data_IF_261520560967
#
_entry.id   IF_261520560967
#
_cell.length_a   1.000
_cell.length_b   1.000
_cell.length_c   1.000
_cell.angle_alpha   90.00
_cell.angle_beta   90.00
_cell.angle_gamma   90.00
#
_symmetry.space_group_name_H-M   'P 1'
#
loop_
_entity.id
_entity.type
_entity.pdbx_description
1 polymer ?
#
# COMPACT_ATOMS: atom_id res chain seq x y z
N UNK A 1 21.20 77.39 -60.78
CA UNK A 1 21.14 76.01 -60.67
C UNK A 1 21.45 75.75 -59.35
N UNK A 2 20.87 74.67 -58.74
CA UNK A 2 20.96 74.37 -57.94
C UNK A 2 21.79 72.76 -57.57
N UNK A 3 22.83 72.38 -56.70
CA UNK A 3 22.93 71.26 -56.88
C UNK A 3 22.30 70.41 -56.05
N UNK A 4 21.60 69.47 -56.56
CA UNK A 4 21.21 68.50 -55.30
C UNK A 4 22.09 67.48 -54.38
N UNK A 5 21.79 67.67 -53.13
CA UNK A 5 22.37 66.76 -52.15
C UNK A 5 21.97 65.40 -51.97
N UNK A 6 22.38 64.13 -52.23
CA UNK A 6 21.67 62.88 -51.76
C UNK A 6 21.81 62.61 -50.90
N UNK A 7 21.42 62.53 -49.82
CA UNK A 7 21.36 62.38 -48.52
C UNK A 7 21.47 60.23 -48.49
N UNK A 8 22.26 59.55 -48.37
CA UNK A 8 21.51 57.94 -48.10
C UNK A 8 21.21 57.85 -46.66
N UNK A 9 20.05 56.86 -47.11
CA UNK A 9 18.89 56.44 -45.98
C UNK A 9 19.67 55.48 -45.32
N UNK A 10 20.40 54.87 -44.04
CA UNK A 10 20.80 54.13 -43.30
C UNK A 10 19.54 53.52 -42.94
N UNK A 11 19.23 52.50 -43.11
CA UNK A 11 18.24 51.38 -42.73
C UNK A 11 18.92 50.76 -41.72
N UNK A 12 18.83 50.62 -40.54
CA UNK A 12 18.99 50.31 -39.21
C UNK A 12 17.67 49.11 -39.11
N UNK A 13 17.74 48.03 -39.60
CA UNK A 13 17.68 46.67 -39.37
C UNK A 13 17.41 46.19 -37.55
N UNK A 14 16.38 46.38 -36.76
CA UNK A 14 16.51 45.63 -35.57
C UNK A 14 16.06 44.50 -35.84
N UNK A 15 17.10 43.81 -35.12
CA UNK A 15 16.83 42.06 -35.23
C UNK A 15 16.57 42.00 -33.71
N UNK A 16 14.97 41.75 -33.65
CA UNK A 16 14.48 41.07 -33.01
C UNK A 16 14.54 39.26 -32.21
N UNK A 17 15.74 39.24 -31.52
CA UNK A 17 16.36 38.21 -30.75
C UNK A 17 15.01 38.04 -30.13
N UNK A 18 14.15 37.03 -30.79
CA UNK A 18 12.90 36.51 -29.68
C UNK A 18 13.57 35.06 -29.04
N UNK A 19 14.00 35.40 -28.03
CA UNK A 19 14.56 34.42 -26.89
C UNK A 19 13.37 33.94 -26.26
N UNK A 20 12.75 32.67 -27.02
CA UNK A 20 12.24 31.93 -26.52
C UNK A 20 12.71 31.19 -24.70
N UNK A 21 12.11 31.82 -23.47
CA UNK A 21 12.00 31.19 -22.78
C UNK A 21 10.95 30.19 -22.75
N UNK A 22 11.60 28.58 -22.58
CA UNK A 22 11.36 27.58 -22.35
C UNK A 22 11.11 27.59 -20.99
N UNK A 23 10.33 28.12 -20.18
CA UNK A 23 9.63 27.92 -18.77
C UNK A 23 9.49 26.56 -18.88
N UNK A 24 11.04 25.77 -18.19
CA UNK A 24 10.52 24.63 -18.03
C UNK A 24 9.23 24.29 -16.58
N UNK A 25 8.55 23.61 -16.60
CA UNK A 25 7.53 23.21 -15.72
C UNK A 25 8.08 22.76 -14.64
N UNK A 26 8.41 24.38 -13.46
CA UNK A 26 9.55 23.60 -12.53
C UNK A 26 7.82 22.71 -11.44
N UNK A 27 7.19 21.61 -12.00
CA UNK A 27 6.31 20.75 -10.92
C UNK A 27 6.51 21.30 -9.88
N UNK A 28 5.94 21.81 -8.93
CA UNK A 28 5.89 22.46 -7.48
C UNK A 28 5.88 21.07 -6.70
N UNK A 29 7.26 20.86 -5.96
CA UNK A 29 6.85 19.68 -4.68
C UNK A 29 5.75 20.00 -3.70
N UNK A 30 5.26 19.03 -3.50
CA UNK A 30 4.57 19.07 -2.03
C UNK A 30 4.79 17.89 -1.06
N UNK A 31 4.61 18.41 0.03
CA UNK A 31 5.20 17.21 1.55
C UNK A 31 3.76 16.94 1.86
N UNK A 32 3.82 15.68 2.04
CA UNK A 32 2.85 14.98 3.35
C UNK A 32 3.64 14.26 4.29
N UNK A 33 2.33 13.55 5.05
CA UNK A 33 3.35 12.98 6.12
C UNK A 33 2.61 11.32 5.76
N UNK A 34 3.96 10.24 5.63
CA UNK A 34 3.80 9.26 5.73
C UNK A 34 3.05 8.37 6.80
N UNK A 35 2.96 6.86 6.80
CA UNK A 35 2.30 6.29 8.68
C UNK A 35 3.07 5.56 9.24
N UNK A 36 4.56 6.61 9.10
CA UNK A 36 5.50 6.11 9.93
C UNK A 36 5.70 7.22 10.87
N UNK A 37 4.96 8.66 10.48
CA UNK A 37 4.88 10.31 10.94
C UNK A 37 6.21 10.76 10.36
N UNK A 38 6.89 10.33 8.64
CA UNK A 38 8.02 10.83 8.28
C UNK A 38 7.15 11.75 7.32
N UNK A 39 7.92 12.77 7.42
CA UNK A 39 7.72 13.82 5.84
C UNK A 39 8.01 13.41 4.71
N UNK A 40 7.19 13.72 3.77
CA UNK A 40 7.76 13.37 2.42
C UNK A 40 7.49 13.90 1.20
N UNK A 41 8.62 14.71 0.85
CA UNK A 41 8.54 15.36 -0.34
C UNK A 41 8.31 14.93 -1.56
N UNK A 42 7.43 15.12 -2.15
CA UNK A 42 7.13 14.62 -3.72
C UNK A 42 6.66 15.64 -4.39
N UNK A 43 6.73 14.85 -5.88
CA UNK A 43 6.20 15.67 -7.33
C UNK A 43 5.02 15.87 -7.17
N UNK A 44 4.39 16.59 -7.38
CA UNK A 44 2.89 17.34 -7.47
C UNK A 44 2.03 16.35 -8.13
N UNK A 45 3.00 15.53 -9.41
CA UNK A 45 2.07 14.56 -10.12
C UNK A 45 2.98 13.47 -9.74
N UNK A 46 2.41 12.44 -9.38
CA UNK A 46 3.09 10.92 -9.34
C UNK A 46 2.67 9.81 -10.39
N UNK A 47 3.56 9.77 -11.51
CA UNK A 47 2.82 8.92 -12.48
C UNK A 47 3.78 7.69 -12.39
N UNK A 48 4.31 7.85 -11.95
CA UNK A 48 5.92 6.90 -12.05
C UNK A 48 6.39 5.99 -10.49
N UNK A 49 5.52 5.14 -9.76
CA UNK A 49 5.47 4.30 -8.77
C UNK A 49 5.99 3.03 -8.65
N UNK A 50 7.26 2.67 -7.79
CA UNK A 50 7.58 1.23 -7.38
C UNK A 50 6.61 1.11 -6.20
N UNK A 51 6.18 -0.16 -6.30
CA UNK A 51 5.40 -0.66 -4.86
C UNK A 51 5.75 -1.96 -4.65
N UNK A 52 6.30 -2.25 -3.31
CA UNK A 52 7.10 -2.83 -2.73
C UNK A 52 6.48 -3.66 -1.46
N UNK A 53 4.97 -3.16 -1.45
CA UNK A 53 3.75 -3.84 -0.53
C UNK A 53 2.59 -4.21 -1.17
N UNK A 54 2.36 -5.14 -1.10
CA UNK A 54 0.59 -6.00 -1.71
C UNK A 54 -0.22 -5.43 -1.30
N UNK A 55 -0.34 -4.94 0.01
CA UNK A 55 -1.63 -4.03 0.36
C UNK A 55 -1.70 -2.62 -0.73
N UNK A 56 -0.94 -2.23 -0.73
CA UNK A 56 -0.54 -0.56 -1.48
C UNK A 56 -0.90 -0.91 -2.92
N UNK A 57 -0.35 -2.27 -3.34
CA UNK A 57 -0.93 -2.32 -5.18
C UNK A 57 -1.89 -2.47 -5.15
N UNK A 58 -2.70 -3.52 -4.68
CA UNK A 58 -4.52 -3.45 -4.57
C UNK A 58 -4.97 -2.28 -3.94
N UNK A 59 -4.81 -1.77 -3.66
CA UNK A 59 -5.60 -0.24 -3.18
C UNK A 59 -4.93 0.41 -4.51
N UNK A 60 -4.28 0.64 -5.00
CA UNK A 60 -3.77 1.28 -6.09
C UNK A 60 -4.96 1.04 -7.55
N UNK A 61 -5.13 -0.13 -7.59
CA UNK A 61 -5.71 -0.69 -9.02
C UNK A 61 -7.26 -0.25 -8.26
N UNK A 62 -7.78 -0.43 -7.35
CA UNK A 62 -8.66 -0.02 -6.42
C UNK A 62 -9.21 1.88 -6.80
N UNK A 63 -8.04 2.02 -6.68
CA UNK A 63 -8.19 3.46 -6.68
C UNK A 63 -7.91 4.00 -7.91
N UNK A 64 -8.08 2.90 -9.21
CA UNK A 64 -7.77 3.10 -10.48
C UNK A 64 -6.32 4.56 -11.08
N UNK A 65 -5.77 3.95 -10.33
CA UNK A 65 -4.32 4.34 -10.40
C UNK A 65 -2.89 3.04 -10.90
N UNK A 66 -3.44 2.18 -11.74
CA UNK A 66 -2.28 0.95 -11.79
C UNK A 66 -2.03 1.15 -12.77
N UNK A 67 -2.08 2.06 -14.17
CA UNK A 67 -1.03 2.88 -14.80
C UNK A 67 -0.14 3.33 -14.55
N UNK A 68 -0.03 4.56 -13.12
CA UNK A 68 0.94 5.08 -12.82
C UNK A 68 2.13 3.78 -11.94
N UNK A 69 2.24 2.52 -12.22
CA UNK A 69 2.56 2.01 -11.82
C UNK A 69 4.26 1.01 -12.62
N UNK A 70 5.21 1.27 -12.04
CA UNK A 70 6.25 0.88 -13.36
C UNK A 70 7.15 0.00 -12.59
N UNK A 71 6.94 -0.76 -11.72
CA UNK A 71 7.86 -1.46 -10.68
C UNK A 71 7.36 -1.99 -9.40
N UNK A 72 7.07 -3.48 -9.26
CA UNK A 72 6.37 -3.84 -8.40
C UNK A 72 7.47 -5.12 -7.54
N UNK A 73 6.82 -5.63 -6.74
CA UNK A 73 6.99 -6.52 -5.45
C UNK A 73 7.34 -7.80 -5.73
N UNK A 74 8.41 -8.98 -5.95
CA UNK A 74 8.96 -10.16 -6.70
C UNK A 74 7.97 -11.08 -6.29
N UNK A 75 7.44 -11.13 -5.06
CA UNK A 75 6.46 -12.29 -4.89
C UNK A 75 5.07 -11.71 -4.79
N UNK A 76 4.60 -10.35 -5.45
CA UNK A 76 3.32 -10.82 -5.74
C UNK A 76 2.27 -11.38 -6.11
N UNK A 77 3.06 -11.98 -6.87
CA UNK A 77 1.77 -13.62 -7.33
C UNK A 77 1.82 -14.52 -5.68
N UNK A 78 2.64 -14.86 -5.09
CA UNK A 78 2.43 -15.14 -3.96
C UNK A 78 1.60 -14.39 -2.90
N UNK A 79 1.62 -13.43 -2.80
CA UNK A 79 1.21 -12.44 -1.75
C UNK A 79 -0.46 -12.32 -2.36
N UNK A 80 -0.64 -11.77 -3.36
CA UNK A 80 -2.15 -11.06 -3.82
C UNK A 80 -2.73 -12.42 -4.52
N UNK A 81 -2.20 -13.69 -5.24
CA UNK A 81 -2.59 -14.74 -5.67
C UNK A 81 -2.54 -14.62 -7.16
N UNK A 82 -2.57 -15.77 -8.30
CA UNK A 82 -2.50 -15.41 -9.68
C UNK A 82 -3.26 -14.93 -10.75
N UNK A 83 -4.51 -14.73 -9.82
CA UNK A 83 -5.58 -14.21 -10.37
C UNK A 83 -6.02 -12.63 -10.49
N UNK A 84 -4.92 -11.80 -9.36
CA UNK A 84 -4.68 -10.68 -9.56
C UNK A 84 -4.19 -9.93 -10.93
N UNK A 85 -3.62 -10.59 -11.84
CA UNK A 85 -3.41 -10.11 -13.02
C UNK A 85 -4.46 -9.66 -13.85
N UNK A 86 -5.28 -10.62 -13.58
CA UNK A 86 -6.74 -10.13 -14.29
C UNK A 86 -7.36 -8.29 -14.23
N UNK A 87 -6.68 -7.72 -12.54
CA UNK A 87 -7.33 -6.67 -12.83
C UNK A 87 -6.16 -5.53 -13.14
N UNK A 88 -4.96 -6.30 -13.07
CA UNK A 88 -3.87 -5.54 -13.60
C UNK A 88 -2.84 -6.23 -14.69
N UNK A 89 -3.34 -6.95 -16.16
CA UNK A 89 -2.51 -7.53 -16.35
C UNK A 89 -0.97 -7.57 -17.28
N UNK A 90 -1.10 -5.75 -16.84
CA UNK A 90 0.44 -5.36 -17.00
C UNK A 90 1.74 -5.83 -15.77
N UNK A 91 1.22 -6.42 -14.35
CA UNK A 91 1.83 -6.85 -13.75
C UNK A 91 2.69 -8.26 -13.91
N UNK A 92 2.29 -8.72 -14.98
CA UNK A 92 3.27 -9.98 -15.59
C UNK A 92 4.39 -10.06 -15.89
N UNK A 93 4.69 -8.60 -16.80
CA UNK A 93 5.88 -8.10 -17.16
C UNK A 93 6.10 -6.98 -16.51
N UNK A 94 5.68 -6.28 -15.37
CA UNK A 94 6.73 -5.29 -15.04
C UNK A 94 7.79 -5.46 -14.38
N UNK A 95 9.05 -4.76 -14.31
CA UNK A 95 10.27 -4.97 -13.81
C UNK A 95 10.03 -5.22 -11.92
N UNK A 96 10.66 -6.16 -11.66
CA UNK A 96 10.64 -6.34 -9.87
C UNK A 96 12.29 -5.77 -9.24
N UNK A 97 12.06 -4.80 -9.36
CA UNK A 97 13.54 -4.23 -8.46
C UNK A 97 13.19 -4.97 -6.74
N UNK A 98 12.66 -5.56 -6.25
CA UNK A 98 12.61 -5.70 -5.10
C UNK A 98 11.39 -6.36 -4.11
N UNK A 99 11.34 -6.65 -3.12
CA UNK A 99 10.28 -7.07 -2.13
C UNK A 99 10.22 -6.32 -0.85
N UNK A 100 9.47 -7.23 0.16
CA UNK A 100 8.79 -6.33 1.28
C UNK A 100 9.89 -5.98 2.16
N UNK A 101 11.44 -6.50 1.68
CA UNK A 101 12.17 -6.29 3.15
C UNK A 101 13.63 -6.09 2.51
N UNK A 102 13.77 -6.15 0.68
CA UNK A 102 14.90 -5.89 0.25
C UNK A 102 14.53 -5.16 -1.45
N UNK A 103 15.64 -4.44 -1.58
CA UNK A 103 15.75 -3.69 -3.03
C UNK A 103 16.94 -3.68 -3.83
N UNK A 104 16.89 -4.30 -4.87
CA UNK A 104 18.35 -3.85 -5.87
C UNK A 104 17.94 -2.26 -6.62
N UNK A 105 18.90 -1.31 -5.63
CA UNK A 105 18.95 -0.13 -6.00
C UNK A 105 19.42 0.24 -7.61
N UNK A 106 19.88 -0.91 -7.82
CA UNK A 106 20.18 -0.51 -9.69
C UNK A 106 19.30 -0.64 -10.69
N UNK A 107 18.19 -1.56 -10.83
CA UNK A 107 17.41 -2.16 -11.20
C UNK A 107 16.34 -1.53 -10.42
N UNK A 108 16.33 -0.41 -9.26
CA UNK A 108 15.16 0.96 -8.72
C UNK A 108 15.04 1.67 -10.01
N UNK A 109 16.73 2.51 -10.06
CA UNK A 109 17.17 3.66 -10.86
C UNK A 109 16.85 3.53 -11.85
N UNK A 110 16.76 2.41 -12.77
CA UNK A 110 16.52 2.20 -13.88
C UNK A 110 15.28 2.33 -14.20
N UNK A 111 14.33 2.27 -13.31
CA UNK A 111 12.37 2.72 -13.80
C UNK A 111 12.32 3.92 -13.70
N UNK A 112 13.30 5.15 -12.94
CA UNK A 112 13.23 6.46 -13.18
C UNK A 112 11.88 6.46 -11.54
N UNK A 113 11.74 6.10 -10.73
CA UNK A 113 10.70 6.07 -9.96
C UNK A 113 10.64 7.59 -9.09
N UNK A 114 9.57 8.07 -9.43
CA UNK A 114 9.32 9.55 -8.51
C UNK A 114 8.68 8.87 -6.75
N UNK A 115 8.47 7.95 -6.45
CA UNK A 115 8.00 7.53 -5.38
C UNK A 115 8.01 6.03 -5.38
N UNK A 116 8.43 5.53 -4.38
CA UNK A 116 8.76 3.93 -4.03
C UNK A 116 7.51 3.69 -2.64
N UNK A 117 6.60 2.94 -3.02
CA UNK A 117 5.86 2.65 -1.48
C UNK A 117 6.12 1.06 -1.16
N UNK A 118 6.85 1.34 0.62
CA UNK A 118 6.89 -0.31 1.31
C UNK A 118 6.23 -0.33 2.36
N UNK A 119 6.48 -1.10 3.23
CA UNK A 119 5.44 -1.77 4.05
C UNK A 119 6.02 -0.97 5.35
N UNK A 120 4.98 -0.42 6.32
CA UNK A 120 5.82 0.05 7.82
C UNK A 120 6.83 -0.73 8.26
N UNK A 121 6.85 -1.96 8.12
CA UNK A 121 7.94 -2.79 8.64
C UNK A 121 9.28 -3.01 7.57
N UNK A 122 9.46 -2.37 6.81
CA UNK A 122 10.67 -2.48 5.86
C UNK A 122 11.42 -2.12 6.42
N UNK A 123 12.98 -2.80 6.55
CA UNK A 123 14.15 -2.60 7.33
C UNK A 123 14.27 -1.23 6.85
N UNK A 124 14.66 -0.28 8.31
CA UNK A 124 15.45 1.48 7.93
C UNK A 124 16.53 1.12 7.13
N UNK A 125 17.84 -0.01 6.67
CA UNK A 125 18.48 0.41 5.85
C UNK A 125 17.94 0.28 4.80
N UNK A 126 17.10 -0.35 4.18
CA UNK A 126 16.10 -0.43 2.77
C UNK A 126 15.73 1.15 2.25
N UNK A 127 15.02 1.60 3.70
CA UNK A 127 14.32 2.69 3.28
C UNK A 127 15.63 4.06 2.88
N UNK A 128 16.95 3.38 4.05
CA UNK A 128 18.02 4.67 3.69
C UNK A 128 18.79 4.45 2.49
N UNK A 129 18.60 3.44 1.56
CA UNK A 129 19.42 3.08 0.86
C UNK A 129 18.57 3.59 -0.71
N UNK A 130 17.08 3.82 -0.34
CA UNK A 130 16.34 4.11 -1.63
C UNK A 130 16.21 5.62 -1.33
N UNK A 131 15.64 6.05 -0.21
CA UNK A 131 16.33 7.86 0.29
C UNK A 131 17.64 8.15 -0.18
N UNK A 132 19.15 7.32 0.10
CA UNK A 132 20.51 7.81 -0.30
C UNK A 132 20.63 8.63 -1.89
N UNK A 133 19.89 7.16 -2.63
CA UNK A 133 19.61 7.04 -4.15
C UNK A 133 18.62 8.56 -4.73
N UNK A 134 18.17 9.04 -3.84
CA UNK A 134 17.29 10.32 -4.12
C UNK A 134 15.88 9.99 -4.13
N UNK A 135 15.40 8.75 -4.28
CA UNK A 135 13.56 8.69 -4.66
C UNK A 135 13.15 8.52 -3.41
N UNK A 136 12.25 9.33 -3.39
CA UNK A 136 11.07 9.36 -2.10
C UNK A 136 10.10 7.82 -1.74
N UNK A 137 10.74 8.08 -0.31
CA UNK A 137 9.29 6.88 0.19
C UNK A 137 8.42 7.17 0.92
N UNK A 138 7.67 6.26 0.81
CA UNK A 138 6.61 6.32 1.53
C UNK A 138 6.10 5.15 2.00
N UNK A 139 5.80 4.90 3.23
CA UNK A 139 5.72 3.87 4.41
C UNK A 139 4.19 3.76 4.42
N UNK A 140 3.73 2.67 4.15
CA UNK A 140 2.22 1.98 4.27
C UNK A 140 2.14 1.36 5.29
N UNK A 141 1.09 1.34 6.36
CA UNK A 141 0.72 0.20 7.43
C UNK A 141 -0.75 0.11 7.39
N UNK A 142 -1.62 0.51 7.06
CA UNK A 142 -3.29 0.55 6.76
C UNK A 142 -3.45 0.29 8.43
N UNK A 143 -2.77 0.80 9.53
CA UNK A 143 -2.95 0.48 10.71
C UNK A 143 -2.47 1.89 11.19
N UNK A 144 -3.42 2.23 12.53
CA UNK A 144 -3.09 3.54 13.07
C UNK A 144 -2.23 3.12 14.54
N UNK A 145 -1.06 2.60 14.86
CA UNK A 145 -0.47 2.34 15.72
C UNK A 145 0.22 3.54 16.62
N UNK A 146 0.43 2.96 18.17
CA UNK A 146 1.06 3.82 18.78
C UNK A 146 2.72 4.40 18.71
N UNK A 147 3.02 5.27 18.99
CA UNK A 147 4.43 5.86 18.68
C UNK A 147 5.22 4.63 19.58
N UNK A 148 5.89 4.33 18.82
CA UNK A 148 7.06 3.38 18.65
C UNK A 148 6.50 1.80 18.04
N UNK A 149 5.29 1.74 17.83
CA UNK A 149 4.65 0.33 17.35
C UNK A 149 4.59 0.50 16.29
N UNK A 150 5.09 2.06 15.40
CA UNK A 150 4.46 2.13 13.78
C UNK A 150 5.31 1.20 12.75
N UNK A 151 6.43 1.20 13.10
CA UNK A 151 7.19 0.20 12.12
C UNK A 151 7.22 -1.25 12.61
N UNK A 152 6.37 -2.22 13.52
CA UNK A 152 6.76 -3.46 13.83
C UNK A 152 5.45 -4.26 13.26
N UNK A 153 5.68 -5.15 12.17
CA UNK A 153 5.09 -6.16 11.66
C UNK A 153 4.04 -6.69 13.06
N UNK A 154 4.15 -7.15 14.29
CA UNK A 154 3.05 -7.13 15.13
C UNK A 154 2.87 -6.59 16.66
N UNK A 155 2.58 -5.24 15.97
CA UNK A 155 2.49 -3.87 17.87
C UNK A 155 0.97 -4.56 18.46
N UNK A 156 1.56 -3.58 19.58
CA UNK A 156 0.17 -4.03 20.85
C UNK A 156 -0.52 -2.56 19.96
N UNK A 157 -1.86 -3.04 20.32
CA UNK A 157 -2.88 -2.06 20.00
C UNK A 157 -3.78 -2.36 21.18
N UNK A 158 -4.34 -0.65 21.84
CA UNK A 158 -5.10 -0.85 22.74
C UNK A 158 -6.82 -1.28 22.40
N UNK A 159 -6.80 -1.15 21.13
CA UNK A 159 -8.05 -1.09 20.06
C UNK A 159 -7.98 -1.81 18.74
N UNK A 160 -8.01 -2.91 19.04
CA UNK A 160 -7.88 -2.82 17.40
C UNK A 160 -8.74 -2.81 16.34
N UNK A 161 -9.67 -2.82 16.65
CA UNK A 161 -11.20 -2.04 15.70
C UNK A 161 -10.77 -0.75 15.45
N UNK A 162 -10.31 0.51 16.40
CA UNK A 162 -9.96 1.84 16.24
C UNK A 162 -9.12 1.68 15.59
N UNK A 163 -7.54 0.94 15.41
CA UNK A 163 -6.46 1.01 14.78
C UNK A 163 -6.37 0.62 13.25
N UNK A 164 -7.25 -0.53 13.05
CA UNK A 164 -7.37 -0.95 11.86
C UNK A 164 -8.31 0.00 10.89
N UNK A 165 -8.98 0.84 11.90
CA UNK A 165 -10.54 1.18 10.86
C UNK A 165 -10.11 2.53 10.37
N UNK A 166 -9.07 3.45 11.46
CA UNK A 166 -8.68 4.29 11.15
C UNK A 166 -7.57 4.66 10.31
N UNK A 167 -6.81 3.36 10.95
CA UNK A 167 -4.92 3.50 9.92
C UNK A 167 -5.80 2.87 8.35
N UNK A 168 -6.79 1.99 8.11
CA UNK A 168 -7.15 1.97 6.66
C UNK A 168 -7.82 3.64 5.91
N UNK A 169 -8.80 3.99 7.08
CA UNK A 169 -8.68 5.36 5.99
C UNK A 169 -7.73 5.75 5.84
N UNK A 170 -6.91 6.84 6.49
CA UNK A 170 -5.68 7.02 6.38
C UNK A 170 -4.61 6.39 5.52
N UNK A 171 -4.24 5.27 5.01
CA UNK A 171 -3.55 4.68 4.45
C UNK A 171 -4.38 4.71 2.82
N UNK A 172 -5.32 4.64 2.58
CA UNK A 172 -6.42 4.88 1.29
C UNK A 172 -6.44 6.54 0.92
N UNK A 173 -6.36 7.02 1.97
CA UNK A 173 -6.31 8.75 1.42
C UNK A 173 -5.19 9.09 1.36
N UNK A 174 -4.11 8.63 2.22
CA UNK A 174 -2.61 8.84 1.98
C UNK A 174 -2.43 8.23 0.70
N UNK A 175 -2.34 7.26 -0.04
CA UNK A 175 -2.40 6.35 -1.22
C UNK A 175 -2.90 7.31 -2.24
N UNK A 176 -4.09 7.43 -2.11
CA UNK A 176 -5.20 8.57 -3.09
C UNK A 176 -4.77 9.71 -3.47
N UNK A 177 -3.96 10.48 -1.88
CA UNK A 177 -3.19 11.79 -2.49
C UNK A 177 -1.44 11.55 -3.07
N UNK A 178 -1.08 10.53 -2.76
CA UNK A 178 0.18 10.45 -3.38
C UNK A 178 -0.10 10.17 -4.91
N UNK A 179 -1.22 9.76 -5.58
CA UNK A 179 -1.23 9.44 -7.30
C UNK A 179 -2.48 10.22 -7.45
N UNK A 180 -2.70 11.71 -6.85
CA UNK A 180 -3.75 12.43 -6.82
C UNK A 180 -5.29 11.89 -7.46
N UNK A 181 -5.82 10.65 -6.64
CA UNK A 181 -7.12 9.56 -6.87
C UNK A 181 -7.47 10.11 -5.41
N UNK A 182 -7.65 11.29 -4.62
CA UNK A 182 -8.70 11.77 -3.60
C UNK A 182 -9.90 11.25 -3.42
N UNK A 183 -10.30 11.85 -4.29
CA UNK A 183 -11.84 12.09 -4.85
C UNK A 183 -12.24 10.22 -4.75
N UNK A 184 -11.83 9.53 -5.51
CA UNK A 184 -11.61 7.79 -5.23
C UNK A 184 -11.53 6.85 -4.67
N UNK A 185 -10.52 7.71 -3.33
CA UNK A 185 -10.17 7.48 -2.18
C UNK A 185 -11.48 7.87 -0.95
N UNK A 186 -11.83 8.99 -1.43
CA UNK A 186 -13.23 8.92 -0.34
C UNK A 186 -14.10 7.92 -0.63
N UNK A 187 -14.57 7.89 -1.91
CA UNK A 187 -15.11 6.89 -2.61
C UNK A 187 -15.05 5.39 -2.17
N UNK A 188 -13.64 5.28 -2.52
CA UNK A 188 -13.43 3.75 -1.29
C UNK A 188 -13.81 3.50 -0.11
N UNK A 189 -13.41 4.94 0.55
CA UNK A 189 -13.63 4.76 2.23
C UNK A 189 -15.00 4.17 2.17
N UNK A 190 -15.69 5.33 1.46
CA UNK A 190 -16.94 5.43 1.99
C UNK A 190 -18.34 3.91 1.67
N UNK A 191 -17.99 3.33 0.61
CA UNK A 191 -18.32 2.21 0.12
C UNK A 191 -17.82 0.94 0.78
N UNK A 192 -16.16 1.18 1.32
CA UNK A 192 -15.80 -0.32 2.21
C UNK A 192 -16.93 -0.24 3.52
N UNK A 193 -16.43 0.68 4.35
CA UNK A 193 -17.37 1.00 5.82
C UNK A 193 -18.83 0.94 5.71
N UNK A 194 -19.65 0.83 4.91
CA UNK A 194 -20.84 0.98 4.43
C UNK A 194 -21.06 -0.75 4.26
N UNK A 195 -20.24 -0.94 3.95
CA UNK A 195 -20.63 -2.63 3.04
C UNK A 195 -20.24 -3.39 4.14
N UNK A 196 -19.42 -3.12 5.04
CA UNK A 196 -19.03 -3.75 6.51
C UNK A 196 -20.05 -3.41 7.76
N UNK A 197 -20.35 -2.25 7.41
CA UNK A 197 -21.59 -2.13 8.58
C UNK A 197 -22.56 -2.86 8.15
N UNK A 198 -23.29 -3.29 6.89
CA UNK A 198 -24.14 -4.06 6.42
C UNK A 198 -23.88 -5.71 6.81
N UNK A 199 -22.64 -6.02 6.33
CA UNK A 199 -22.41 -7.11 6.84
C UNK A 199 -22.65 -7.49 8.27
N UNK A 200 -21.63 -6.55 9.17
CA UNK A 200 -21.83 -7.02 10.69
C UNK A 200 -22.97 -6.53 11.17
N UNK A 201 -24.14 -6.24 10.58
CA UNK A 201 -25.27 -5.27 11.70
C UNK A 201 -26.03 -6.97 11.63
N UNK A 202 -26.15 -7.94 10.89
CA UNK A 202 -27.20 -9.36 11.39
C UNK A 202 -26.46 -10.52 12.49
N UNK A 203 -25.39 -9.62 12.74
CA UNK A 203 -23.94 -10.41 13.87
C UNK A 203 -23.60 -9.82 14.80
N UNK A 204 -24.12 -8.04 14.88
CA UNK A 204 -22.98 -7.70 16.02
C UNK A 204 -23.49 -7.46 17.02
N UNK A 205 -24.64 -8.38 17.59
CA UNK A 205 -25.30 -8.44 18.89
C UNK A 205 -25.27 -9.77 19.28
N UNK A 206 -24.62 -11.00 18.73
CA UNK A 206 -24.44 -12.61 18.72
C UNK A 206 -23.36 -12.41 20.01
N UNK A 207 -23.88 -12.85 21.20
CA UNK A 207 -22.49 -13.18 22.49
C UNK A 207 -21.60 -13.68 22.32
N UNK A 208 -20.24 -13.53 22.37
CA UNK A 208 -19.53 -14.37 21.91
C UNK A 208 -19.37 -15.94 22.37
N UNK A 209 -19.99 -16.77 23.54
CA UNK A 209 -19.71 -17.68 23.49
C UNK A 209 -20.77 -18.69 22.36
N UNK A 210 -21.68 -17.90 21.45
CA UNK A 210 -22.76 -18.54 20.53
C UNK A 210 -21.90 -17.93 19.25
N UNK A 211 -20.91 -17.27 18.78
CA UNK A 211 -19.86 -17.10 17.79
C UNK A 211 -19.67 -19.07 17.00
N UNK A 212 -19.39 -18.74 16.22
CA UNK A 212 -18.84 -19.88 15.08
C UNK A 212 -17.43 -19.71 15.52
N UNK A 213 -16.80 -21.12 16.25
CA UNK A 213 -15.25 -20.95 16.49
C UNK A 213 -14.88 -21.22 15.40
N UNK A 214 -13.90 -20.70 14.54
CA UNK A 214 -12.82 -20.41 13.64
C UNK A 214 -11.59 -20.78 13.99
N UNK A 215 -11.19 -21.10 13.08
CA UNK A 215 -9.21 -21.49 13.34
C UNK A 215 -8.81 -20.58 12.02
N UNK A 216 -7.93 -20.29 11.56
CA UNK A 216 -7.19 -19.75 9.86
C UNK A 216 -5.94 -20.68 10.39
N UNK A 217 -6.12 -21.85 9.17
CA UNK A 217 -5.04 -22.55 8.91
C UNK A 217 -4.13 -21.81 7.55
N UNK A 218 -2.77 -22.03 8.28
CA UNK A 218 -1.87 -21.24 7.20
C UNK A 218 -0.57 -22.52 6.98
N UNK A 219 0.46 -22.40 5.74
CA UNK A 219 1.25 -23.36 6.40
C UNK A 219 2.17 -23.90 7.39
N UNK A 220 2.49 -25.12 7.93
CA UNK A 220 3.52 -25.34 8.76
C UNK A 220 2.68 -24.97 9.59
N UNK A 221 0.93 -25.43 9.90
CA UNK A 221 0.48 -24.94 11.29
C UNK A 221 0.75 -23.42 11.86
N UNK A 222 1.46 -22.82 10.96
CA UNK A 222 0.90 -20.78 11.18
C UNK A 222 -0.57 -20.48 11.28
N UNK A 223 -1.01 -19.54 12.42
CA UNK A 223 -2.23 -19.23 12.59
C UNK A 223 -2.32 -17.57 13.15
N UNK A 224 -2.90 -16.79 13.10
CA UNK A 224 -3.10 -15.57 13.41
C UNK A 224 -3.95 -15.60 14.66
N UNK A 225 -3.81 -14.88 16.02
CA UNK A 225 -4.03 -14.87 16.56
C UNK A 225 -4.49 -13.16 16.93
N UNK A 226 -4.62 -12.82 17.92
CA UNK A 226 -4.94 -11.23 18.48
C UNK A 226 -4.03 -10.13 17.73
N UNK A 227 -4.21 -8.90 17.28
CA UNK A 227 -3.95 -8.43 16.55
C UNK A 227 -3.38 -8.11 15.42
N UNK A 228 -4.19 -9.20 14.84
CA UNK A 228 -3.82 -9.02 12.80
C UNK A 228 -5.61 -9.13 12.89
N UNK A 229 -5.60 -8.31 11.30
CA UNK A 229 -7.14 -7.89 11.00
C UNK A 229 -7.65 -8.87 10.11
N UNK A 230 -6.85 -10.27 10.37
CA UNK A 230 -7.73 -11.18 10.01
C UNK A 230 -8.97 -12.03 11.11
N UNK A 231 -8.40 -11.80 12.36
CA UNK A 231 -9.05 -11.95 13.49
C UNK A 231 -10.54 -10.73 13.75
N UNK A 232 -10.32 -9.51 13.31
CA UNK A 232 -11.31 -8.30 12.98
C UNK A 232 -11.97 -9.07 11.81
N UNK A 233 -11.67 -9.49 10.81
CA UNK A 233 -12.65 -9.95 9.74
C UNK A 233 -13.75 -10.95 10.24
N UNK A 234 -13.24 -11.98 10.90
CA UNK A 234 -14.01 -12.72 11.58
C UNK A 234 -14.84 -12.32 12.90
N UNK A 235 -14.43 -11.30 13.54
CA UNK A 235 -14.97 -10.77 14.20
C UNK A 235 -16.63 -10.08 13.83
N UNK A 236 -16.01 -9.26 12.45
CA UNK A 236 -17.60 -9.03 11.90
C UNK A 236 -18.18 -8.91 11.05
N UNK A 237 -17.85 -10.72 10.57
CA UNK A 237 -18.62 -11.95 10.46
C UNK A 237 -19.38 -12.49 11.11
N UNK A 238 -19.27 -12.38 12.39
CA UNK A 238 -20.12 -13.16 13.52
C UNK A 238 -19.42 -14.16 13.89
N UNK A 239 -17.87 -14.47 13.30
CA UNK A 239 -17.05 -15.43 14.10
C UNK A 239 -16.25 -14.89 15.31
N UNK A 240 -15.66 -16.18 16.34
CA UNK A 240 -14.94 -16.43 17.32
C UNK A 240 -13.38 -16.91 16.51
N UNK A 241 -12.32 -15.76 16.68
CA UNK A 241 -10.77 -16.82 16.03
C UNK A 241 -10.47 -17.13 17.54
N UNK A 242 -10.85 -18.91 17.70
CA UNK A 242 -9.95 -19.91 18.33
C UNK A 242 -8.37 -19.22 19.16
N UNK A 243 -7.53 -18.89 17.78
CA UNK A 243 -6.15 -18.46 18.39
C UNK A 243 -6.14 -17.36 19.54
N UNK A 244 -7.22 -16.25 19.11
CA UNK A 244 -7.33 -14.80 19.57
C UNK A 244 -6.96 -14.79 21.46
N UNK A 245 -7.62 -15.80 21.98
CA UNK A 245 -7.40 -15.78 23.32
C UNK A 245 -5.76 -16.01 23.82
N UNK A 246 -4.89 -17.33 22.77
CA UNK A 246 -3.23 -17.74 23.57
C UNK A 246 -2.42 -17.32 22.62
N UNK A 247 -2.66 -16.76 21.61
CA UNK A 247 -2.01 -16.21 20.38
C UNK A 247 -1.73 -14.74 20.17
N UNK A 248 -0.74 -13.67 20.13
CA UNK A 248 -0.69 -12.60 19.64
C UNK A 248 -0.23 -12.79 18.50
N UNK A 249 -0.55 -12.56 17.06
CA UNK A 249 0.28 -12.00 15.83
C UNK A 249 0.41 -13.50 15.25
N UNK A 250 1.31 -13.61 14.54
CA UNK A 250 1.22 -14.32 13.62
C UNK A 250 2.13 -15.54 14.54
N UNK A 251 1.69 -16.61 14.68
CA UNK A 251 2.78 -18.23 15.11
C UNK A 251 2.25 -19.60 15.29
N UNK A 252 3.35 -20.28 14.99
CA UNK A 252 2.93 -21.72 14.84
C UNK A 252 2.45 -22.03 15.75
N UNK A 253 1.80 -23.27 15.66
CA UNK A 253 1.12 -23.73 16.98
C UNK A 253 1.14 -25.37 16.91
N UNK A 254 0.37 -26.23 17.83
CA UNK A 254 0.57 -27.37 17.75
C UNK A 254 -0.86 -27.90 16.97
N UNK A 255 -0.68 -29.27 16.65
CA UNK A 255 -2.21 -30.31 16.51
C UNK A 255 -2.87 -30.27 17.52
N UNK A 256 -2.31 -30.49 18.91
CA UNK A 256 -2.87 -30.50 20.27
C UNK A 256 -3.73 -29.12 20.36
N UNK A 257 -3.26 -28.02 20.08
CA UNK A 257 -3.64 -26.83 20.59
C UNK A 257 -4.68 -27.00 19.47
N UNK A 258 -4.41 -26.92 18.24
CA UNK A 258 -6.10 -26.91 17.24
C UNK A 258 -6.84 -28.02 17.66
N UNK A 259 -7.05 -28.83 18.38
CA UNK A 259 -7.57 -29.93 18.88
C UNK A 259 -8.32 -29.42 19.84
N UNK A 260 -7.74 -28.52 21.21
CA UNK A 260 -8.07 -28.11 22.32
C UNK A 260 -8.92 -27.01 22.19
N UNK A 261 -8.56 -25.86 21.12
CA UNK A 261 -9.81 -24.91 20.63
C UNK A 261 -10.87 -25.54 19.82
N UNK A 262 -11.10 -26.95 19.76
CA UNK A 262 -12.11 -27.56 19.13
C UNK A 262 -13.00 -26.65 17.99
N UNK A 263 -12.57 -25.95 16.97
CA UNK A 263 -12.95 -25.14 16.00
C UNK A 263 -14.17 -25.58 15.11
N UNK A 264 -14.97 -24.93 15.16
CA UNK A 264 -16.45 -25.16 14.18
C UNK A 264 -16.11 -25.83 12.43
N UNK A 265 -15.38 -24.17 12.29
CA UNK A 265 -14.68 -24.04 11.01
C UNK A 265 -13.22 -23.97 10.83
N UNK A 266 -12.83 -24.50 9.59
CA UNK A 266 -11.33 -23.94 9.50
C UNK A 266 -11.03 -23.26 8.22
N UNK A 267 -10.80 -22.23 8.14
CA UNK A 267 -10.23 -21.06 6.80
C UNK A 267 -8.87 -21.70 6.48
N UNK A 268 -8.85 -21.46 5.35
CA UNK A 268 -7.47 -21.68 4.41
C UNK A 268 -7.57 -20.49 3.25
N UNK A 269 -6.47 -20.11 3.47
CA UNK A 269 -6.54 -19.03 2.15
C UNK A 269 -6.35 -19.80 0.82
N UNK A 270 -6.81 -18.85 -0.20
CA UNK A 270 -6.13 -19.38 -1.60
C UNK A 270 -4.80 -19.30 -1.98
N UNK A 271 -4.16 -18.71 -1.51
CA UNK A 271 -2.96 -18.75 -1.83
C UNK A 271 -1.79 -20.02 -1.04
N UNK A 272 -2.65 -20.67 -0.39
CA UNK A 272 -2.03 -21.69 0.34
C UNK A 272 -2.75 -23.00 -0.05
N UNK A 273 -3.31 -23.99 -0.91
CA UNK A 273 -4.24 -25.06 -1.70
C UNK A 273 -3.82 -25.85 -0.60
N UNK A 274 -2.28 -26.21 -0.61
CA UNK A 274 -1.70 -27.44 0.24
C UNK A 274 -1.97 -27.40 1.35
N UNK A 275 -2.10 -26.43 2.10
CA UNK A 275 -2.95 -26.31 4.01
C UNK A 275 -3.79 -27.54 3.68
N UNK A 276 -4.73 -27.19 3.13
CA UNK A 276 -5.81 -28.56 3.04
C UNK A 276 -5.47 -29.77 3.18
N UNK A 277 -4.48 -29.99 2.06
CA UNK A 277 -4.07 -31.94 3.17
C UNK A 277 -3.46 -31.82 4.11
N UNK A 278 -2.79 -30.90 5.05
CA UNK A 278 -2.35 -31.13 6.01
C UNK A 278 -3.31 -30.93 7.44
N UNK A 279 -4.45 -30.70 6.80
CA UNK A 279 -4.92 -30.63 8.16
C UNK A 279 -6.38 -31.34 8.12
N UNK A 280 -6.27 -32.51 7.23
CA UNK A 280 -7.05 -33.63 6.33
C UNK A 280 -6.39 -34.93 7.09
#
# INVERSE_FOLDING_TARGET
EPIMSRHPRVFFAMALLSTSLFAGQAFADRTLTDQLDREVTLPDHVTRAVVLQHQTLNLLVQLNAADDVVGVMSSWKKQLGPQFARFMPAIETLPMPGDLTQVNIESLLALHPQVVFVANYAPQAMIQQIQGAGIPVVAVSLRQDAAGEKNKMNPTMADEDQAYNEGLKQGIRLIGEVVGRQAQAEALIQYTFSARRLANAPVADIPQNERVRVYMANPDLNTYGSGKYTGLMMKHAGALNVAAASVKGARQVSLEQVLQWDPQVIFVQDRYPEVVKQIQ
#
